data_IF_934714147055
#
_entry.id   IF_934714147055
#
_cell.length_a   1.000
_cell.length_b   1.000
_cell.length_c   1.000
_cell.angle_alpha   90.00
_cell.angle_beta   90.00
_cell.angle_gamma   90.00
#
_symmetry.space_group_name_H-M   'P 1'
#
loop_
_entity.id
_entity.type
_entity.pdbx_description
1 polymer ?
#
# COMPACT_ATOMS: atom_id res chain seq x y z
N UNK A 1 -6.41 28.93 7.21
CA UNK A 1 -5.93 27.39 7.31
C UNK A 1 -7.04 26.54 8.02
N UNK A 2 -7.96 26.17 7.76
CA UNK A 2 -9.03 25.48 8.60
C UNK A 2 -8.59 23.82 9.05
N UNK A 3 -9.30 24.08 10.33
CA UNK A 3 -8.28 23.67 11.44
C UNK A 3 -8.55 22.10 10.83
N UNK A 4 -9.37 21.62 10.13
CA UNK A 4 -9.92 20.44 9.44
C UNK A 4 -8.35 19.46 8.23
N UNK A 5 -7.97 20.78 7.22
CA UNK A 5 -7.11 20.89 6.41
C UNK A 5 -5.53 20.41 7.39
N UNK A 6 -5.36 21.30 8.49
CA UNK A 6 -4.43 21.16 8.99
C UNK A 6 -3.80 19.64 9.79
N UNK A 7 -5.29 19.06 10.72
CA UNK A 7 -4.92 17.82 10.66
C UNK A 7 -4.61 16.50 9.63
N UNK A 8 -5.54 16.93 8.13
CA UNK A 8 -4.84 16.55 7.38
C UNK A 8 -3.72 16.18 7.14
N UNK A 9 -3.07 17.25 6.78
CA UNK A 9 -1.69 17.51 6.77
C UNK A 9 -0.70 16.40 7.15
N UNK A 10 -1.27 16.64 8.91
CA UNK A 10 -0.56 16.45 10.27
C UNK A 10 -0.52 14.64 10.01
N UNK A 11 -1.62 14.31 9.89
CA UNK A 11 -1.71 12.90 9.50
C UNK A 11 -0.86 12.23 8.02
N UNK A 12 -0.94 13.11 7.05
CA UNK A 12 -0.10 12.79 5.82
C UNK A 12 1.04 12.75 5.72
N UNK A 13 2.03 13.70 6.70
CA UNK A 13 3.29 14.08 7.03
C UNK A 13 3.48 13.17 7.93
N UNK A 14 3.16 12.48 9.00
CA UNK A 14 3.03 11.32 10.09
C UNK A 14 3.42 10.07 9.19
N UNK A 15 2.32 9.80 8.38
CA UNK A 15 2.81 8.65 7.24
C UNK A 15 3.83 8.34 6.44
N UNK A 16 3.82 9.39 5.80
CA UNK A 16 4.69 10.08 4.87
C UNK A 16 6.48 9.82 5.65
N UNK A 17 6.62 9.92 6.55
CA UNK A 17 7.95 9.68 7.55
C UNK A 17 8.06 8.58 7.81
N UNK A 18 6.64 8.07 8.26
CA UNK A 18 7.12 6.70 8.83
C UNK A 18 6.67 5.56 8.07
N UNK A 19 6.49 5.77 6.69
CA UNK A 19 6.99 4.54 5.53
C UNK A 19 7.88 5.29 4.80
N UNK A 20 8.32 6.16 4.78
CA UNK A 20 9.83 6.26 4.64
C UNK A 20 10.56 5.12 4.89
N UNK A 21 10.59 5.11 6.45
CA UNK A 21 11.81 4.55 6.94
C UNK A 21 11.12 2.63 6.74
N UNK A 22 10.17 2.33 6.97
CA UNK A 22 9.39 0.98 6.93
C UNK A 22 9.82 0.61 5.36
N UNK A 23 9.20 1.48 4.46
CA UNK A 23 9.17 1.00 2.91
C UNK A 23 10.18 0.82 2.57
N UNK A 24 11.44 1.68 3.10
CA UNK A 24 13.14 1.78 2.17
C UNK A 24 13.25 0.06 3.10
N UNK A 25 13.03 0.10 4.15
CA UNK A 25 13.41 -1.11 5.53
C UNK A 25 12.58 -2.60 4.80
N UNK A 26 11.49 -2.19 4.12
CA UNK A 26 10.96 -3.57 3.70
C UNK A 26 11.93 -3.83 2.66
N UNK A 27 12.01 -3.20 1.66
CA UNK A 27 12.63 -3.30 0.47
C UNK A 27 14.11 -4.20 0.17
N UNK A 28 15.01 -3.96 1.60
CA UNK A 28 15.94 -4.32 2.14
C UNK A 28 16.02 -5.67 2.51
N UNK A 29 14.60 -5.85 3.21
CA UNK A 29 14.93 -7.02 4.21
C UNK A 29 15.40 -8.23 3.58
N UNK A 30 15.29 -8.40 2.67
CA UNK A 30 15.51 -10.04 1.82
C UNK A 30 16.95 -10.04 1.14
N UNK A 31 17.61 -8.29 1.41
CA UNK A 31 18.95 -8.37 0.53
C UNK A 31 19.66 -8.44 2.35
N UNK A 32 18.96 -7.56 3.47
CA UNK A 32 20.26 -7.41 4.30
C UNK A 32 20.15 -8.81 5.12
N UNK A 33 18.91 -9.64 5.13
CA UNK A 33 19.26 -10.77 6.06
C UNK A 33 18.97 -12.05 5.66
N UNK A 34 20.15 -12.29 4.29
CA UNK A 34 19.42 -13.66 3.63
C UNK A 34 19.62 -14.98 4.00
N UNK A 35 20.45 -15.43 5.12
CA UNK A 35 21.01 -16.10 5.49
C UNK A 35 19.88 -16.72 6.99
N UNK A 36 19.61 -18.06 6.61
CA UNK A 36 19.02 -19.22 7.01
C UNK A 36 17.32 -18.32 6.00
N UNK A 37 17.22 -17.10 5.33
CA UNK A 37 15.65 -16.73 5.25
C UNK A 37 15.22 -15.81 6.02
N UNK A 38 16.26 -15.19 6.68
CA UNK A 38 15.44 -14.29 8.06
C UNK A 38 14.48 -13.31 7.68
N UNK A 39 15.35 -12.54 6.77
CA UNK A 39 14.49 -11.27 6.48
C UNK A 39 13.24 -11.53 5.91
N UNK A 40 12.62 -12.84 4.31
CA UNK A 40 11.72 -13.19 4.25
C UNK A 40 11.18 -13.82 4.85
N UNK A 41 11.39 -14.33 6.34
CA UNK A 41 10.83 -14.80 7.42
C UNK A 41 10.23 -13.99 8.18
N UNK A 42 10.35 -12.60 8.61
CA UNK A 42 9.85 -11.82 9.50
C UNK A 42 9.72 -10.83 8.25
N UNK A 43 9.17 -10.12 7.02
CA UNK A 43 8.03 -9.96 6.55
C UNK A 43 6.83 -10.88 5.87
N UNK A 44 7.14 -12.32 5.75
CA UNK A 44 5.94 -13.25 5.83
C UNK A 44 5.40 -12.72 7.53
N UNK A 45 5.73 -12.90 8.37
CA UNK A 45 5.34 -12.70 9.63
C UNK A 45 4.82 -11.41 10.38
N UNK A 46 5.26 -10.68 9.56
CA UNK A 46 4.41 -8.69 9.58
C UNK A 46 3.40 -9.21 8.97
N UNK A 47 3.33 -9.73 7.43
CA UNK A 47 1.99 -9.81 6.85
C UNK A 47 0.88 -10.74 7.47
N UNK A 48 1.36 -11.79 8.19
CA UNK A 48 0.37 -13.19 8.71
C UNK A 48 0.19 -12.42 9.99
N UNK A 49 0.92 -11.40 10.81
CA UNK A 49 0.51 -10.70 12.21
C UNK A 49 -0.83 -10.08 11.94
N UNK A 50 -0.64 -8.76 10.37
CA UNK A 50 -1.60 -8.35 9.34
C UNK A 50 -2.91 -8.80 9.63
N UNK A 51 -3.05 -10.09 8.81
CA UNK A 51 -4.34 -11.02 8.79
C UNK A 51 -4.62 -11.00 10.12
N UNK A 52 -4.38 -11.67 11.30
CA UNK A 52 -4.72 -12.04 12.13
C UNK A 52 -5.50 -10.41 13.08
N UNK A 53 -4.55 -9.15 13.05
CA UNK A 53 -4.83 -8.06 13.23
C UNK A 53 -6.15 -7.36 12.93
N UNK A 54 -6.39 -7.74 11.73
CA UNK A 54 -7.41 -7.19 10.78
C UNK A 54 -8.64 -7.36 11.33
N UNK A 55 -8.66 -8.68 11.53
CA UNK A 55 -9.85 -9.17 12.08
C UNK A 55 -10.52 -8.62 13.84
N UNK A 56 -9.53 -8.09 14.33
CA UNK A 56 -9.96 -8.15 15.70
C UNK A 56 -9.24 -6.82 16.01
N UNK A 57 -8.44 -6.41 16.02
CA UNK A 57 -7.86 -5.06 16.68
C UNK A 57 -8.31 -3.73 16.49
N UNK A 58 -8.76 -3.39 15.17
CA UNK A 58 -9.05 -2.25 14.86
C UNK A 58 -10.26 -1.46 15.45
N UNK A 59 -11.63 -2.44 15.43
CA UNK A 59 -12.41 -2.07 16.16
C UNK A 59 -12.44 -1.85 17.90
N UNK A 60 -11.34 -3.16 18.54
CA UNK A 60 -10.92 -2.46 20.23
C UNK A 60 -10.72 -1.42 19.90
N UNK A 61 -9.44 -1.24 19.62
CA UNK A 61 -8.12 -0.03 19.47
C UNK A 61 -9.28 1.07 19.40
N UNK A 62 -9.99 1.39 18.04
CA UNK A 62 -10.65 2.35 17.53
C UNK A 62 -11.84 2.98 19.10
N UNK A 63 -12.26 2.14 19.33
CA UNK A 63 -13.55 2.28 20.01
C UNK A 63 -13.02 2.61 21.47
N UNK A 64 -11.88 2.06 22.29
CA UNK A 64 -11.62 1.97 23.55
C UNK A 64 -10.39 3.47 23.83
N UNK A 65 -9.83 3.70 22.55
CA UNK A 65 -8.65 4.57 22.54
C UNK A 65 -8.61 5.47 21.99
N UNK A 66 -9.64 5.63 20.95
CA UNK A 66 -10.00 6.53 19.68
C UNK A 66 -9.14 6.59 18.18
N UNK A 67 -9.26 7.33 17.88
CA UNK A 67 -8.80 6.81 16.30
C UNK A 67 -7.13 8.17 16.36
N UNK A 68 -7.43 9.34 17.25
CA UNK A 68 -5.82 9.62 17.09
C UNK A 68 -5.22 8.54 18.17
N UNK A 69 -5.15 8.21 19.29
CA UNK A 69 -4.26 7.46 20.04
C UNK A 69 -3.96 5.80 19.38
N UNK A 70 -5.08 5.16 19.02
CA UNK A 70 -4.60 3.73 17.82
C UNK A 70 -3.88 4.44 16.79
N UNK A 71 -3.72 5.46 16.25
CA UNK A 71 -2.82 5.99 15.02
C UNK A 71 -1.24 5.76 16.12
N UNK A 72 -1.25 6.68 17.01
CA UNK A 72 -0.03 6.88 17.20
C UNK A 72 0.63 5.64 18.22
N UNK A 73 0.13 4.43 18.66
CA UNK A 73 0.04 3.03 19.10
C UNK A 73 0.85 2.54 18.20
N UNK A 74 -0.28 2.54 17.35
CA UNK A 74 0.41 1.51 16.21
C UNK A 74 1.70 2.42 15.50
N UNK A 75 1.74 3.31 15.06
CA UNK A 75 2.96 4.27 14.34
C UNK A 75 4.30 4.04 15.69
N UNK A 76 4.37 3.35 17.11
CA UNK A 76 5.07 2.68 17.84
C UNK A 76 5.77 1.36 17.36
N UNK A 77 4.53 0.68 17.05
CA UNK A 77 5.16 -0.67 16.44
C UNK A 77 6.19 -0.77 15.43
N UNK A 78 5.96 0.38 14.64
CA UNK A 78 6.66 0.46 13.05
C UNK A 78 8.03 1.13 14.07
N UNK A 79 8.01 1.38 15.05
CA UNK A 79 9.37 1.79 15.27
C UNK A 79 10.57 0.67 15.99
N UNK A 80 9.24 0.31 16.61
CA UNK A 80 9.67 -0.86 17.62
C UNK A 80 10.26 -1.98 16.46
N UNK A 81 10.08 -2.28 15.34
CA UNK A 81 10.50 -3.41 14.12
C UNK A 81 11.45 -2.93 13.70
N UNK A 82 11.60 -1.57 13.58
CA UNK A 82 12.96 -0.64 13.28
C UNK A 82 14.08 -1.02 13.74
N UNK A 83 13.84 -0.88 15.84
CA UNK A 83 14.44 -0.93 16.34
C UNK A 83 15.45 -2.25 16.50
N UNK A 84 13.64 -3.36 16.40
CA UNK A 84 15.01 -4.98 16.51
C UNK A 84 15.61 -5.24 14.96
N UNK A 85 15.94 -4.27 13.79
CA UNK A 85 16.25 -4.39 13.07
C UNK A 85 18.32 -3.83 13.19
N UNK A 86 18.35 -3.29 14.46
CA UNK A 86 19.72 -2.76 14.91
C UNK A 86 20.30 -4.05 15.47
N UNK A 87 19.83 -5.15 16.02
CA UNK A 87 20.06 -6.43 16.77
C UNK A 87 19.61 -7.56 15.82
N UNK A 88 19.49 -7.83 14.59
CA UNK A 88 18.70 -8.72 13.34
C UNK A 88 19.11 -10.40 14.46
N UNK A 89 18.44 -11.07 14.20
CA UNK A 89 17.92 -12.07 14.87
C UNK A 89 16.67 -12.78 15.02
N UNK A 90 16.42 -13.98 14.97
CA UNK A 90 15.29 -15.24 15.27
C UNK A 90 14.72 -14.51 15.97
N UNK A 91 15.24 -14.20 17.64
CA UNK A 91 14.77 -14.14 18.67
C UNK A 91 14.15 -11.91 18.74
N UNK A 92 14.67 -11.55 17.79
CA UNK A 92 14.39 -9.51 18.00
C UNK A 92 13.49 -9.44 17.27
N UNK A 93 13.54 -10.26 15.58
CA UNK A 93 12.96 -9.66 14.33
C UNK A 93 11.80 -10.60 13.93
N UNK A 94 11.30 -11.76 14.82
CA UNK A 94 10.26 -12.20 14.73
C UNK A 94 9.76 -11.61 15.71
N UNK A 95 9.35 -11.16 16.72
CA UNK A 95 8.72 -11.05 18.19
C UNK A 95 8.67 -9.39 17.26
N UNK A 96 9.10 -8.57 16.90
CA UNK A 96 9.29 -6.96 16.46
C UNK A 96 8.32 -7.13 15.33
N UNK A 97 8.11 -8.02 14.31
CA UNK A 97 7.77 -8.40 12.68
C UNK A 97 5.97 -9.09 13.65
N UNK A 98 6.05 -9.51 14.60
CA UNK A 98 4.37 -9.58 14.57
C UNK A 98 3.73 -8.18 15.42
N UNK A 99 4.87 -7.40 16.10
CA UNK A 99 4.35 -6.52 16.80
C UNK A 99 4.01 -5.21 15.70
N UNK A 100 4.72 -5.34 14.80
CA UNK A 100 4.30 -4.42 13.65
C UNK A 100 3.00 -4.89 12.82
N UNK A 101 2.84 -6.14 12.72
CA UNK A 101 2.06 -6.63 12.14
C UNK A 101 0.72 -6.33 12.73
N UNK A 102 0.32 -6.43 14.25
CA UNK A 102 -0.10 -6.23 15.21
C UNK A 102 -0.91 -4.82 15.20
N UNK A 103 0.42 -3.70 14.69
CA UNK A 103 -0.14 -2.37 14.65
C UNK A 103 -0.11 -2.28 13.11
N UNK A 104 -0.22 -3.12 12.26
CA UNK A 104 -0.45 -2.53 10.92
C UNK A 104 -2.03 -2.04 10.51
N UNK A 105 -3.08 -3.17 10.70
CA UNK A 105 -4.41 -3.09 10.47
C UNK A 105 -5.20 -1.93 11.34
N UNK A 106 -5.00 -1.89 12.43
CA UNK A 106 -5.55 -0.64 13.28
C UNK A 106 -4.85 0.58 12.60
N UNK A 107 -3.71 0.94 12.58
CA UNK A 107 -3.23 2.31 12.03
C UNK A 107 -4.05 2.79 10.93
N UNK A 108 -4.28 1.75 9.60
CA UNK A 108 -4.62 1.94 8.38
C UNK A 108 -6.41 2.71 8.56
N UNK A 109 -6.82 1.26 9.48
CA UNK A 109 -8.36 1.48 10.01
C UNK A 109 -8.72 3.08 10.37
N UNK A 110 -7.64 3.29 11.55
CA UNK A 110 -8.06 4.78 12.05
C UNK A 110 -7.83 5.32 12.04
N UNK A 111 -6.86 5.88 10.96
CA UNK A 111 -6.51 6.69 9.67
C UNK A 111 -7.64 6.77 9.07
N UNK A 112 -8.26 6.08 8.30
CA UNK A 112 -9.30 6.08 7.32
C UNK A 112 -10.85 6.51 7.71
N UNK A 113 -10.77 6.03 9.34
CA UNK A 113 -11.80 6.06 10.05
C UNK A 113 -12.13 8.34 10.02
N UNK A 114 -10.65 8.31 10.72
CA UNK A 114 -10.27 9.87 10.85
C UNK A 114 -10.58 10.48 10.06
N UNK A 115 -9.99 10.46 8.62
CA UNK A 115 -10.07 11.07 7.48
C UNK A 115 -11.77 11.09 6.72
N UNK A 116 -12.16 10.15 7.19
CA UNK A 116 -13.98 10.18 6.88
C UNK A 116 -14.58 10.96 7.84
N UNK A 117 -14.33 11.25 9.06
CA UNK A 117 -15.15 11.71 9.99
C UNK A 117 -14.76 13.25 9.86
N UNK A 118 -13.73 13.83 9.31
CA UNK A 118 -12.82 14.77 9.16
C UNK A 118 -13.42 15.27 8.16
N UNK A 119 -13.56 14.48 7.30
CA UNK A 119 -14.05 14.86 5.82
C UNK A 119 -15.71 15.46 5.77
N UNK A 120 -16.33 14.34 6.57
CA UNK A 120 -17.95 14.73 6.81
C UNK A 120 -18.21 15.95 7.72
N UNK A 121 -17.38 15.57 8.94
CA UNK A 121 -17.95 17.19 9.48
C UNK A 121 -17.46 18.54 8.74
N UNK A 122 -16.53 18.91 8.15
CA UNK A 122 -16.16 19.71 7.19
C UNK A 122 -16.97 20.14 6.22
N UNK A 123 -17.54 18.64 5.88
CA UNK A 123 -18.91 18.96 4.55
C UNK A 123 -20.42 19.43 4.80
N UNK A 124 -20.87 19.10 6.25
CA UNK A 124 -21.69 19.92 7.18
C UNK A 124 -21.74 21.04 7.03
N UNK A 125 -20.32 21.55 7.66
CA UNK A 125 -19.93 23.06 8.42
C UNK A 125 -20.21 23.98 6.87
N UNK A 126 -19.56 23.29 5.93
CA UNK A 126 -19.37 23.81 4.48
C UNK A 126 -20.55 24.16 4.00
N UNK A 127 -21.47 23.42 4.00
CA UNK A 127 -22.84 22.98 3.40
C UNK A 127 -22.07 22.11 1.88
N UNK A 128 -21.42 21.51 1.97
CA UNK A 128 -20.84 20.59 0.94
C UNK A 128 -21.20 19.05 0.80
N UNK A 129 -20.89 18.57 -0.20
CA UNK A 129 -21.07 17.33 -0.73
C UNK A 129 -19.91 16.36 0.22
N UNK A 130 -20.69 15.44 1.09
CA UNK A 130 -19.36 14.98 2.09
C UNK A 130 -18.51 13.85 1.42
N UNK A 131 -19.30 13.15 0.09
CA UNK A 131 -18.32 12.25 -0.39
C UNK A 131 -17.14 12.98 -0.79
N UNK A 132 -17.60 14.33 -1.38
CA UNK A 132 -16.57 14.68 -2.51
C UNK A 132 -15.08 15.14 -1.77
N UNK A 133 -15.61 15.68 -0.45
CA UNK A 133 -14.61 15.94 0.59
C UNK A 133 -13.72 15.10 1.26
N UNK A 134 -14.63 13.96 1.72
CA UNK A 134 -13.64 13.06 1.61
C UNK A 134 -12.72 12.53 1.05
N UNK A 135 -13.27 12.44 -0.49
CA UNK A 135 -12.67 11.88 -1.51
C UNK A 135 -11.40 12.83 -1.34
N UNK A 136 -11.23 14.01 -1.67
CA UNK A 136 -10.80 15.17 -1.53
C UNK A 136 -9.23 14.93 -0.35
N UNK A 137 -9.50 14.84 1.26
CA UNK A 137 -8.79 14.75 2.02
C UNK A 137 -8.14 13.05 1.51
N UNK A 138 -8.79 12.23 1.27
CA UNK A 138 -7.84 11.01 0.61
C UNK A 138 -6.81 11.21 -0.09
N UNK A 139 -7.32 12.28 -0.88
CA UNK A 139 -6.58 12.35 -2.70
C UNK A 139 -5.26 13.00 -1.92
N UNK A 140 -4.83 13.90 -0.89
CA UNK A 140 -4.24 14.81 -0.29
C UNK A 140 -3.55 14.04 0.33
N UNK A 141 -4.04 13.20 1.42
CA UNK A 141 -3.32 12.12 1.47
C UNK A 141 -2.61 11.30 0.84
N UNK A 142 -2.60 10.60 -0.13
CA UNK A 142 -2.22 9.69 -0.86
C UNK A 142 -1.33 10.32 -1.86
N UNK A 143 -1.40 11.75 -1.95
CA UNK A 143 -0.22 12.40 -3.05
C UNK A 143 0.81 12.71 -2.13
N UNK A 144 0.63 12.84 -0.72
CA UNK A 144 1.70 13.36 0.26
C UNK A 144 2.20 11.48 1.00
N UNK A 145 1.76 10.60 0.92
CA UNK A 145 2.23 9.55 1.50
C UNK A 145 2.27 8.85 0.48
N UNK A 146 2.33 8.46 -1.21
CA UNK A 146 2.85 7.40 -2.01
C UNK A 146 4.34 8.04 -2.34
N UNK A 147 4.46 9.45 -2.28
CA UNK A 147 6.15 9.83 -2.21
C UNK A 147 6.92 9.19 -1.27
N UNK A 148 6.67 8.43 -0.22
CA UNK A 148 7.53 7.60 0.81
C UNK A 148 8.24 7.03 0.19
N UNK A 149 7.75 6.01 -0.97
CA UNK A 149 8.23 5.01 -1.71
C UNK A 149 9.37 5.85 -2.42
N UNK A 150 9.58 6.97 -2.33
CA UNK A 150 10.67 7.42 -3.42
C UNK A 150 12.04 7.97 -2.15
N UNK A 151 11.42 8.56 -1.48
CA UNK A 151 12.35 9.43 -0.19
C UNK A 151 13.02 8.10 0.90
N UNK A 152 12.65 6.93 1.29
CA UNK A 152 13.04 5.28 1.76
C UNK A 152 13.87 5.10 0.90
N UNK A 153 13.87 4.92 -0.43
CA UNK A 153 14.58 4.29 -1.05
C UNK A 153 15.55 4.94 -1.79
N UNK A 154 15.42 6.09 -1.79
CA UNK A 154 16.90 7.50 -2.16
C UNK A 154 17.36 7.35 -1.22
N UNK A 155 16.90 6.97 0.54
CA UNK A 155 18.23 7.20 1.88
C UNK A 155 18.73 5.99 1.38
N UNK A 156 18.02 5.25 1.37
CA UNK A 156 19.15 3.71 1.54
C UNK A 156 20.18 3.58 0.21
N UNK A 157 19.41 4.05 -0.38
CA UNK A 157 20.48 3.98 -2.22
C UNK A 157 21.87 4.81 -1.84
N UNK A 158 21.39 6.44 -1.58
CA UNK A 158 22.30 6.83 -0.86
C UNK A 158 23.42 6.64 0.57
N UNK A 159 22.83 6.33 1.10
CA UNK A 159 23.67 5.57 2.81
C UNK A 159 24.26 4.09 1.74
N UNK A 160 23.93 3.31 1.23
CA UNK A 160 24.93 1.94 0.74
C UNK A 160 25.59 2.88 -0.12
N UNK A 161 25.33 3.82 -0.98
CA UNK A 161 26.15 4.12 -2.43
C UNK A 161 27.68 4.45 -1.64
N UNK A 162 27.79 5.20 -0.21
CA UNK A 162 29.15 5.85 0.16
C UNK A 162 30.19 5.27 0.31
N UNK A 163 30.16 3.39 0.31
CA UNK A 163 31.33 2.23 -0.36
C UNK A 163 31.50 2.19 -1.56
N UNK A 164 31.84 2.16 -2.03
CA UNK A 164 32.29 1.27 -3.57
C UNK A 164 32.42 -0.13 -3.39
N UNK A 165 31.42 -0.70 -4.01
CA UNK A 165 31.58 -2.45 -3.93
C UNK A 165 32.96 -2.28 -4.27
N UNK A 166 33.75 -3.18 -3.38
CA UNK A 166 35.26 -3.57 -3.78
C UNK A 166 35.15 -4.81 -4.90
N UNK A 167 35.72 -4.22 -6.16
CA UNK A 167 35.71 -5.40 -7.30
C UNK A 167 34.32 -5.74 -7.93
N UNK A 168 34.44 -5.70 -9.36
CA UNK A 168 33.70 -6.70 -10.43
C UNK A 168 33.21 -7.73 -9.35
N UNK A 169 31.81 -8.29 -9.49
CA UNK A 169 31.10 -9.32 -9.16
C UNK A 169 31.56 -10.62 -9.91
N UNK A 170 32.36 -11.29 -9.63
CA UNK A 170 33.16 -12.61 -10.48
C UNK A 170 31.55 -13.43 -11.20
N UNK A 171 32.22 -13.90 -13.02
CA UNK A 171 31.23 -13.64 -13.75
C UNK A 171 30.91 -15.21 -13.36
N UNK A 172 31.44 -15.91 -12.53
CA UNK A 172 30.96 -17.45 -11.91
C UNK A 172 29.85 -16.97 -10.60
N UNK A 173 29.68 -16.12 -10.48
CA UNK A 173 28.27 -15.64 -9.64
C UNK A 173 27.52 -14.96 -10.06
N UNK A 174 27.78 -14.33 -11.31
CA UNK A 174 26.58 -13.73 -12.44
C UNK A 174 25.82 -14.85 -12.46
N UNK A 175 26.39 -16.23 -12.63
CA UNK A 175 25.55 -17.33 -13.48
C UNK A 175 24.71 -17.54 -12.59
N UNK A 176 24.72 -17.86 -11.01
CA UNK A 176 23.75 -18.30 -10.52
C UNK A 176 23.10 -17.24 -9.90
N UNK A 177 22.80 -15.98 -10.64
CA UNK A 177 21.83 -14.57 -10.49
C UNK A 177 20.66 -15.12 -11.03
N UNK A 178 19.52 -14.60 -10.89
CA UNK A 178 18.37 -14.30 -11.37
C UNK A 178 17.37 -15.58 -11.05
N UNK A 179 16.85 -16.23 -12.25
CA UNK A 179 16.01 -17.54 -11.90
C UNK A 179 16.81 -19.05 -11.62
N UNK A 180 18.13 -18.57 -11.80
CA UNK A 180 18.87 -19.53 -11.24
C UNK A 180 19.36 -19.63 -9.44
N UNK A 181 18.88 -18.64 -8.71
CA UNK A 181 19.45 -18.27 -7.23
C UNK A 181 18.22 -19.29 -6.50
N UNK A 182 19.26 -20.42 -6.32
CA UNK A 182 19.09 -21.60 -5.43
C UNK A 182 19.40 -21.29 -3.90
N UNK A 183 17.87 -20.97 -3.45
CA UNK A 183 18.01 -20.30 -1.85
C UNK A 183 18.74 -21.04 -0.84
N UNK A 184 18.71 -22.37 -1.24
CA UNK A 184 19.17 -23.87 -0.17
C UNK A 184 20.55 -24.56 -0.71
N UNK A 185 21.50 -23.46 -1.64
CA UNK A 185 22.55 -24.09 -1.80
C UNK A 185 23.46 -23.62 -0.72
N UNK A 186 23.88 -24.51 0.21
CA UNK A 186 25.16 -24.62 0.73
C UNK A 186 26.87 -23.77 0.72
N UNK A 187 26.15 -23.53 -1.15
CA UNK A 187 27.71 -22.71 -1.32
C UNK A 187 27.40 -21.28 -1.05
N UNK A 188 28.59 -21.22 0.00
CA UNK A 188 29.16 -20.20 0.72
C UNK A 188 29.85 -19.35 -0.71
N UNK A 189 29.26 -18.84 -1.91
CA UNK A 189 29.81 -17.86 -2.74
C UNK A 189 30.04 -16.76 -1.51
N UNK A 190 30.89 -16.45 -1.12
CA UNK A 190 31.99 -15.41 0.01
C UNK A 190 32.36 -14.37 -0.71
N UNK A 191 31.46 -13.93 -1.38
CA UNK A 191 31.42 -12.88 -2.53
C UNK A 191 30.37 -12.28 -3.15
N UNK A 192 29.31 -12.21 -2.34
CA UNK A 192 28.37 -10.69 -1.75
C UNK A 192 28.85 -9.89 -1.08
N UNK A 193 29.62 -9.04 -0.84
CA UNK A 193 30.11 -8.24 0.25
C UNK A 193 28.90 -7.89 1.34
N UNK A 194 28.43 -8.25 1.95
CA UNK A 194 27.35 -7.64 3.01
C UNK A 194 27.83 -6.31 3.33
N UNK A 195 26.99 -5.11 3.05
CA UNK A 195 27.27 -3.89 3.63
C UNK A 195 27.93 -3.96 4.93
N UNK A 196 28.67 -2.52 5.17
CA UNK A 196 29.51 -2.72 6.30
C UNK A 196 28.40 -2.38 7.40
N UNK A 197 28.76 -3.25 8.48
CA UNK A 197 27.88 -2.38 9.62
C UNK A 197 27.48 -0.90 10.10
N UNK A 198 28.90 -0.18 9.96
CA UNK A 198 28.59 0.54 10.27
C UNK A 198 27.72 1.77 9.39
N UNK A 199 27.38 1.32 7.87
CA UNK A 199 26.03 1.77 6.84
C UNK A 199 25.06 1.45 7.29
N UNK A 200 24.34 0.11 7.90
CA UNK A 200 23.37 -0.77 7.85
C UNK A 200 22.75 0.08 9.27
N UNK A 201 23.79 0.21 10.20
CA UNK A 201 23.52 1.23 11.75
C UNK A 201 22.92 3.17 11.39
N UNK A 202 23.96 3.27 10.01
CA UNK A 202 23.37 4.60 9.41
C UNK A 202 22.07 4.80 9.40
N UNK A 203 21.44 3.83 8.19
CA UNK A 203 19.90 3.71 7.38
C UNK A 203 19.59 3.68 8.56
N UNK A 204 19.39 2.48 9.71
CA UNK A 204 18.80 1.89 10.75
C UNK A 204 18.71 3.18 11.27
N UNK A 205 20.03 4.27 11.93
CA UNK A 205 19.73 5.27 12.92
C UNK A 205 18.25 6.22 12.05
N UNK A 206 18.74 6.65 10.92
CA UNK A 206 17.94 7.84 10.06
C UNK A 206 16.33 6.96 10.00
N UNK A 207 16.19 5.64 9.54
CA UNK A 207 14.70 5.55 9.62
C UNK A 207 13.88 5.35 10.54
N UNK A 208 14.67 5.21 11.95
CA UNK A 208 14.40 4.87 13.57
C UNK A 208 13.98 6.34 14.08
N UNK A 209 15.57 7.69 13.62
CA UNK A 209 14.80 8.65 13.87
C UNK A 209 13.67 9.21 13.08
N UNK A 210 13.63 8.89 11.82
CA UNK A 210 12.06 9.41 10.80
C UNK A 210 11.11 8.77 11.35
N UNK A 211 11.10 7.18 12.01
CA UNK A 211 9.71 6.85 12.60
C UNK A 211 9.08 7.46 14.19
N UNK A 212 10.19 7.70 14.85
CA UNK A 212 10.17 8.47 15.99
C UNK A 212 9.51 9.75 15.90
N UNK A 213 10.28 10.88 15.22
CA UNK A 213 9.76 12.11 14.60
C UNK A 213 8.39 12.28 14.27
N UNK A 214 7.74 10.98 13.09
CA UNK A 214 6.21 10.52 12.97
C UNK A 214 5.10 10.54 13.62
N UNK A 215 5.82 9.67 15.12
CA UNK A 215 5.51 9.82 16.49
C UNK A 215 4.66 10.90 17.17
N UNK A 216 6.10 11.75 17.26
CA UNK A 216 6.12 12.81 17.40
C UNK A 216 4.80 14.05 17.10
N UNK A 217 5.54 14.22 16.27
CA UNK A 217 4.26 15.06 14.88
C UNK A 217 3.24 14.52 15.28
N UNK A 218 2.51 13.79 14.93
CA UNK A 218 1.38 13.23 15.03
C UNK A 218 0.64 13.05 16.34
N UNK A 219 1.72 12.72 17.55
CA UNK A 219 0.99 12.83 18.70
C UNK A 219 0.85 14.09 19.43
N UNK A 220 1.70 15.16 19.22
CA UNK A 220 1.55 16.15 19.18
C UNK A 220 0.57 17.16 18.61
N UNK A 221 0.57 17.44 17.02
CA UNK A 221 -0.10 18.22 16.64
C UNK A 221 -1.56 17.79 16.69
N UNK A 222 -2.18 16.51 16.00
CA UNK A 222 -3.12 16.05 15.66
C UNK A 222 -4.05 15.80 16.62
N UNK A 223 -5.12 16.48 16.45
CA UNK A 223 -6.44 16.56 17.43
C UNK A 223 -7.12 15.58 17.27
N UNK A 224 -7.55 15.20 18.51
CA UNK A 224 -8.54 13.81 18.78
C UNK A 224 -10.17 14.18 18.53
N UNK A 225 -10.95 13.36 17.41
CA UNK A 225 -12.06 13.97 17.65
C UNK A 225 -12.95 13.52 18.66
N UNK A 226 -13.21 14.23 19.53
CA UNK A 226 -14.21 14.18 20.81
C UNK A 226 -15.68 13.92 20.60
N UNK A 227 -16.04 15.11 19.61
CA UNK A 227 -17.77 14.87 19.75
C UNK A 227 -18.56 13.36 18.88
N UNK A 228 -17.57 13.29 18.10
CA UNK A 228 -18.59 11.96 17.48
C UNK A 228 -18.25 10.66 17.96
N UNK A 229 -17.43 10.25 18.42
CA UNK A 229 -17.22 9.51 19.45
C UNK A 229 -18.12 9.23 20.44
N UNK A 230 -18.54 10.00 21.44
CA UNK A 230 -19.79 10.44 22.05
C UNK A 230 -21.00 10.16 21.59
N UNK A 231 -21.30 10.41 20.52
CA UNK A 231 -22.73 10.52 19.88
C UNK A 231 -23.01 8.86 18.79
N UNK A 232 -21.67 8.02 18.51
CA UNK A 232 -21.79 7.07 18.70
C UNK A 232 -21.82 5.42 19.76
N UNK A 233 -21.40 6.21 20.85
CA UNK A 233 -21.22 5.27 22.07
C UNK A 233 -22.89 5.64 22.46
N UNK A 234 -23.82 6.66 22.51
CA UNK A 234 -24.79 6.72 22.95
C UNK A 234 -25.62 5.81 22.09
N UNK A 235 -25.99 5.28 20.68
CA UNK A 235 -27.14 5.33 19.69
C UNK A 235 -26.89 3.52 19.18
N UNK A 236 -25.87 3.05 19.23
CA UNK A 236 -25.39 1.66 18.69
C UNK A 236 -26.00 0.60 20.06
N UNK A 237 -26.34 0.04 19.88
CA UNK A 237 -26.39 -1.25 20.59
C UNK A 237 -25.36 -1.66 20.28
N UNK A 238 -24.81 -2.17 21.36
CA UNK A 238 -22.89 -2.95 20.73
C UNK A 238 -23.15 -4.18 19.70
N UNK A 239 -23.06 -4.39 18.71
CA UNK A 239 -23.02 -4.95 18.06
C UNK A 239 -21.59 -5.89 18.83
N UNK A 240 -22.14 -7.58 19.01
CA UNK A 240 -21.20 -7.96 19.80
C UNK A 240 -20.09 -8.06 18.99
N UNK A 241 -19.24 -8.00 19.47
CA UNK A 241 -17.64 -8.65 18.75
C UNK A 241 -17.72 -9.86 17.86
N UNK A 242 -18.82 -10.64 17.96
CA UNK A 242 -18.85 -11.98 17.31
C UNK A 242 -19.94 -11.92 16.64
N UNK A 243 -20.77 -11.30 17.05
CA UNK A 243 -21.84 -10.57 15.21
C UNK A 243 -21.08 -10.16 14.24
N UNK A 244 -20.27 -9.60 14.72
CA UNK A 244 -19.30 -9.00 13.78
C UNK A 244 -18.40 -9.53 12.65
N UNK A 245 -17.88 -10.52 13.57
CA UNK A 245 -17.04 -11.59 12.86
C UNK A 245 -17.87 -12.78 12.35
N UNK A 246 -19.06 -13.11 13.17
CA UNK A 246 -19.64 -14.20 12.71
C UNK A 246 -20.47 -13.21 10.63
N UNK A 247 -20.67 -11.68 10.64
CA UNK A 247 -20.79 -11.18 9.75
C UNK A 247 -20.21 -11.51 8.78
N UNK A 248 -19.07 -11.30 9.30
CA UNK A 248 -17.51 -11.23 7.92
C UNK A 248 -17.38 -13.21 7.58
N UNK A 249 -17.68 -13.67 8.20
CA UNK A 249 -18.11 -15.11 8.05
C UNK A 249 -18.90 -15.59 7.12
N UNK A 250 -20.27 -14.88 7.57
CA UNK A 250 -21.25 -15.19 6.43
C UNK A 250 -20.87 -14.36 5.20
N UNK A 251 -20.06 -13.34 4.81
CA UNK A 251 -19.79 -12.88 3.78
C UNK A 251 -18.81 -13.88 3.29
N UNK A 252 -18.17 -14.85 3.52
CA UNK A 252 -16.85 -15.72 2.99
C UNK A 252 -17.77 -16.56 2.12
N UNK A 253 -19.43 -17.00 2.74
CA UNK A 253 -20.20 -17.71 2.01
C UNK A 253 -20.57 -17.36 0.85
N UNK A 254 -20.33 -15.97 0.28
CA UNK A 254 -20.66 -15.64 -0.92
C UNK A 254 -19.84 -16.06 -1.96
N UNK A 255 -20.16 -16.50 -3.01
CA UNK A 255 -19.31 -17.17 -4.25
C UNK A 255 -19.09 -16.06 -4.62
N UNK A 256 -19.85 -15.16 -4.89
CA UNK A 256 -19.07 -13.81 -5.88
C UNK A 256 -17.51 -13.46 -5.29
N UNK A 257 -18.03 -13.01 -3.51
CA UNK A 257 -16.74 -12.49 -2.92
C UNK A 257 -15.94 -13.77 -3.24
N UNK A 258 -15.79 -14.94 -2.50
CA UNK A 258 -14.93 -15.77 -2.96
C UNK A 258 -14.00 -16.18 -3.60
N UNK A 259 -15.07 -15.73 -4.90
CA UNK A 259 -13.78 -15.44 -6.61
C UNK A 259 -13.27 -14.32 -6.35
N UNK A 260 -13.89 -13.31 -6.11
CA UNK A 260 -12.91 -11.94 -5.80
C UNK A 260 -12.07 -11.94 -5.03
N UNK A 261 -11.84 -12.43 -3.62
CA UNK A 261 -10.31 -12.86 -2.93
C UNK A 261 -8.85 -13.29 -3.77
N UNK A 262 -9.13 -14.21 -4.67
CA UNK A 262 -8.27 -14.19 -5.51
C UNK A 262 -7.53 -13.11 -6.61
N UNK A 263 -8.01 -11.72 -6.66
CA UNK A 263 -7.54 -10.73 -6.83
C UNK A 263 -6.47 -10.25 -6.11
N UNK A 264 -7.43 -9.64 -4.95
CA UNK A 264 -6.00 -9.28 -3.80
C UNK A 264 -4.64 -10.18 -3.65
N UNK A 265 -5.27 -11.79 -3.39
CA UNK A 265 -4.17 -12.47 -3.27
C UNK A 265 -2.86 -12.57 -4.36
N UNK A 266 -3.44 -12.64 -5.85
CA UNK A 266 -2.47 -12.50 -7.29
C UNK A 266 -1.86 -10.99 -6.52
N UNK A 267 -2.56 -10.12 -6.27
CA UNK A 267 -1.54 -8.74 -6.08
C UNK A 267 -0.33 -9.33 -4.92
N UNK A 268 -0.99 -9.32 -3.81
CA UNK A 268 -0.28 -9.67 -2.76
C UNK A 268 1.04 -10.72 -3.03
N UNK A 269 0.80 -11.47 -4.26
CA UNK A 269 2.02 -12.23 -4.35
C UNK A 269 2.78 -11.60 -5.20
N UNK A 270 2.58 -10.69 -6.37
CA UNK A 270 3.49 -10.05 -7.41
C UNK A 270 3.94 -8.92 -6.73
N UNK A 271 3.38 -8.62 -5.71
CA UNK A 271 4.51 -7.27 -4.24
C UNK A 271 5.31 -8.40 -3.65
N UNK A 272 5.32 -9.58 -3.24
CA UNK A 272 6.24 -9.84 -2.46
C UNK A 272 7.24 -10.36 -3.45
N UNK A 273 6.70 -11.12 -4.54
CA UNK A 273 7.80 -11.02 -5.78
C UNK A 273 8.97 -10.13 -5.79
N UNK A 274 8.14 -9.51 -6.39
CA UNK A 274 9.13 -7.73 -6.41
C UNK A 274 9.50 -7.24 -5.34
N UNK A 275 9.45 -7.24 -3.99
CA UNK A 275 10.75 -6.84 -3.02
C UNK A 275 10.70 -7.58 -2.12
N UNK A 276 10.89 -8.79 -2.43
CA UNK A 276 11.30 -10.01 -1.91
C UNK A 276 12.50 -10.51 -2.70
N UNK A 277 11.80 -11.63 -3.91
CA UNK A 277 12.66 -12.15 -4.62
C UNK A 277 13.62 -11.10 -5.47
N UNK A 278 12.42 -10.14 -6.90
CA UNK A 278 13.40 -9.70 -7.78
C UNK A 278 14.64 -8.40 -6.76
N UNK A 279 14.11 -8.14 -6.24
CA UNK A 279 15.43 -7.18 -5.35
C UNK A 279 16.57 -8.30 -4.81
N UNK A 280 16.52 -9.33 -4.22
CA UNK A 280 17.37 -10.16 -3.87
C UNK A 280 18.19 -10.77 -4.76
N UNK A 281 17.84 -11.63 -6.31
CA UNK A 281 17.83 -12.46 -6.47
C UNK A 281 18.58 -11.91 -8.17
N UNK A 282 18.02 -10.52 -8.38
CA UNK A 282 18.08 -10.04 -9.51
C UNK A 282 19.05 -8.87 -9.19
N UNK A 283 18.37 -7.63 -8.57
CA UNK A 283 19.29 -6.81 -8.39
C UNK A 283 20.18 -6.97 -7.62
N UNK A 284 20.63 -7.16 -6.50
CA UNK A 284 21.29 -7.14 -5.57
C UNK A 284 22.16 -8.05 -5.74
N UNK A 285 21.83 -9.43 -6.46
CA UNK A 285 22.35 -10.15 -6.48
C UNK A 285 23.81 -10.04 -8.00
N UNK A 286 23.21 -8.94 -9.16
CA UNK A 286 24.08 -8.51 -10.21
C UNK A 286 24.17 -7.18 -9.64
N UNK A 287 23.87 -6.11 -9.40
CA UNK A 287 24.28 -5.07 -9.22
C UNK A 287 24.94 -4.36 -7.20
N UNK A 288 24.33 -4.72 -6.65
CA UNK A 288 24.43 -4.81 -5.05
C UNK A 288 23.25 -4.24 -4.49
N UNK A 289 23.48 -3.94 -3.36
CA UNK A 289 22.36 -3.66 -2.42
C UNK A 289 21.92 -2.28 -2.89
N UNK A 290 22.94 -1.30 -3.43
CA UNK A 290 22.65 0.25 -3.55
C UNK A 290 21.87 0.39 -4.41
N UNK A 291 21.54 -0.47 -5.60
CA UNK A 291 20.71 -0.38 -6.93
C UNK A 291 19.48 -1.10 -6.43
N UNK A 292 18.91 -1.61 -5.13
CA UNK A 292 17.63 -1.87 -4.75
C UNK A 292 16.92 -0.52 -4.64
N UNK A 293 17.12 0.37 -4.12
CA UNK A 293 16.44 1.60 -4.08
C UNK A 293 16.18 2.33 -5.12
N UNK A 294 17.38 2.58 -6.15
CA UNK A 294 16.96 3.14 -7.46
C UNK A 294 15.71 2.35 -8.50
N UNK A 295 16.29 1.04 -8.58
CA UNK A 295 15.49 0.00 -8.97
C UNK A 295 13.99 0.15 -8.76
N UNK A 296 13.61 0.46 -6.97
CA UNK A 296 12.29 0.10 -6.84
C UNK A 296 11.50 2.04 -6.83
N UNK A 297 12.25 3.07 -7.18
CA UNK A 297 11.97 4.53 -7.79
C UNK A 297 10.93 4.21 -8.80
N UNK A 298 11.75 3.45 -9.53
CA UNK A 298 11.04 3.15 -11.40
C UNK A 298 9.72 2.79 -10.60
N UNK A 299 9.65 1.62 -10.25
CA UNK A 299 8.78 1.01 -9.65
C UNK A 299 7.34 1.78 -9.24
N UNK A 300 7.88 2.63 -8.24
CA UNK A 300 6.76 3.51 -7.35
C UNK A 300 6.74 4.57 -8.33
N UNK A 301 7.63 5.59 -8.96
CA UNK A 301 6.75 6.33 -10.29
C UNK A 301 6.07 5.73 -10.81
N UNK A 302 6.34 4.30 -11.67
CA UNK A 302 5.35 4.19 -12.54
C UNK A 302 4.07 3.92 -12.11
N UNK A 303 4.22 2.92 -11.18
CA UNK A 303 3.23 2.83 -10.43
C UNK A 303 2.12 3.90 -9.91
N UNK A 304 2.53 4.84 -9.56
CA UNK A 304 1.54 6.34 -9.18
C UNK A 304 1.64 7.04 -10.30
N UNK A 305 2.12 7.16 -11.75
CA UNK A 305 1.54 7.31 -12.81
C UNK A 305 0.48 6.93 -13.68
N UNK A 306 0.74 5.69 -13.57
CA UNK A 306 -0.06 4.51 -13.65
C UNK A 306 -1.70 4.74 -12.99
N UNK A 307 -1.69 4.66 -12.28
CA UNK A 307 -2.30 4.63 -11.06
C UNK A 307 -3.82 5.65 -11.70
N UNK A 308 -3.05 6.92 -11.94
CA UNK A 308 -3.82 8.14 -12.16
C UNK A 308 -4.55 7.99 -13.68
N UNK A 309 -3.61 7.79 -14.63
CA UNK A 309 -3.95 7.50 -15.84
C UNK A 309 -4.91 6.46 -16.16
N UNK A 310 -5.17 5.14 -15.62
CA UNK A 310 -5.89 4.22 -15.47
C UNK A 310 -7.44 4.07 -14.54
N UNK A 311 -7.11 4.51 -13.85
CA UNK A 311 -8.44 5.38 -13.49
C UNK A 311 -9.43 6.26 -14.41
N UNK A 312 -8.86 7.09 -15.25
CA UNK A 312 -9.24 7.90 -16.37
C UNK A 312 -9.83 6.94 -17.33
N UNK A 313 -9.04 6.03 -18.11
CA UNK A 313 -8.64 5.24 -18.82
C UNK A 313 -9.91 4.36 -18.40
N UNK A 314 -10.26 3.76 -17.67
CA UNK A 314 -11.27 2.82 -17.43
C UNK A 314 -12.67 2.90 -17.46
N UNK A 315 -12.84 4.48 -17.50
CA UNK A 315 -14.42 4.96 -17.66
C UNK A 315 -14.52 4.92 -19.40
N UNK A 316 -13.57 4.75 -19.97
CA UNK A 316 -13.78 4.72 -21.68
C UNK A 316 -13.62 3.34 -22.09
N UNK A 317 -12.40 2.19 -21.62
CA UNK A 317 -12.52 1.29 -21.99
C UNK A 317 -12.62 0.01 -21.58
N UNK A 318 -13.33 0.70 -20.50
CA UNK A 318 -13.74 -0.89 -19.35
C UNK A 318 -12.85 -1.46 -18.80
N UNK A 319 -13.02 -2.25 -17.72
CA UNK A 319 -11.89 -2.24 -16.52
C UNK A 319 -11.89 -4.18 -16.98
N UNK A 320 -11.92 -5.17 -18.13
CA UNK A 320 -11.49 -6.07 -18.43
C UNK A 320 -10.21 -5.75 -19.59
N UNK A 321 -10.39 -4.86 -20.48
CA UNK A 321 -9.36 -4.36 -21.13
C UNK A 321 -8.09 -3.93 -20.50
N UNK A 322 -8.34 -3.56 -19.46
CA UNK A 322 -7.16 -2.68 -18.36
C UNK A 322 -6.88 -4.62 -17.72
N UNK A 323 -7.97 -5.21 -17.45
CA UNK A 323 -7.00 -6.28 -16.92
C UNK A 323 -6.11 -7.18 -17.19
N UNK A 324 -6.74 -7.51 -19.16
CA UNK A 324 -6.19 -7.94 -20.05
C UNK A 324 -4.51 -7.58 -20.15
N UNK A 325 -4.74 -5.88 -20.17
CA UNK A 325 -2.83 -5.21 -20.47
C UNK A 325 -2.32 -5.69 -19.01
N UNK A 326 -2.60 -5.33 -17.52
CA UNK A 326 -1.92 -5.91 -16.81
C UNK A 326 -1.52 -7.12 -16.63
N UNK A 327 -2.19 -8.17 -16.79
CA UNK A 327 -1.66 -9.66 -17.16
C UNK A 327 -0.68 -9.98 -18.39
N UNK A 328 -1.08 -9.12 -19.46
CA UNK A 328 -0.03 -9.04 -20.46
C UNK A 328 0.83 -9.13 -19.98
N UNK A 329 1.79 -7.55 -19.52
CA UNK A 329 2.63 -6.89 -19.03
C UNK A 329 3.30 -7.90 -18.20
N UNK A 330 2.51 -8.60 -17.31
CA UNK A 330 2.88 -9.01 -15.92
C UNK A 330 3.46 -10.84 -16.59
N UNK A 331 2.92 -11.61 -17.59
CA UNK A 331 2.84 -12.64 -18.08
C UNK A 331 4.38 -12.59 -18.74
N UNK A 332 4.71 -11.34 -19.49
CA UNK A 332 6.11 -11.07 -20.65
C UNK A 332 7.14 -10.92 -19.26
N UNK A 333 7.10 -10.31 -18.28
CA UNK A 333 7.74 -9.67 -17.87
C UNK A 333 8.73 -11.40 -17.03
N UNK A 334 7.39 -11.80 -16.40
CA UNK A 334 7.68 -13.38 -15.84
C UNK A 334 8.76 -14.10 -16.58
N UNK A 335 8.11 -14.26 -18.08
CA UNK A 335 9.07 -15.08 -19.15
C UNK A 335 10.17 -14.71 -20.01
N UNK A 336 10.40 -13.05 -19.73
CA UNK A 336 11.39 -12.18 -19.59
C UNK A 336 12.71 -12.28 -18.72
N UNK A 337 11.87 -12.73 -17.59
CA UNK A 337 12.65 -12.83 -16.27
C UNK A 337 13.25 -14.33 -16.09
N UNK A 338 12.56 -15.46 -16.75
CA UNK A 338 13.06 -16.58 -16.57
C UNK A 338 13.90 -17.01 -17.43
N UNK A 339 13.90 -16.15 -18.43
CA UNK A 339 14.99 -16.09 -20.08
C UNK A 339 16.37 -15.69 -19.76
N UNK A 340 16.10 -14.29 -19.11
CA UNK A 340 17.21 -13.34 -19.03
C UNK A 340 17.86 -13.36 -17.51
N UNK A 341 19.68 -13.67 -18.16
CA UNK A 341 20.39 -13.73 -17.33
C UNK A 341 21.15 -12.44 -16.49
N UNK A 342 20.93 -11.70 -15.47
CA UNK A 342 21.08 -10.65 -14.89
C UNK A 342 22.61 -10.58 -15.34
N UNK A 343 23.12 -9.38 -15.98
CA UNK A 343 24.41 -8.80 -16.10
C UNK A 343 24.66 -7.09 -15.58
N UNK A 344 25.47 -6.60 -15.07
CA UNK A 344 25.57 -5.40 -14.89
C UNK A 344 25.58 -4.39 -16.02
N UNK A 345 26.53 -4.81 -16.78
CA UNK A 345 26.32 -3.54 -18.09
C UNK A 345 24.84 -3.62 -18.95
N UNK A 346 23.89 -4.56 -18.18
CA UNK A 346 22.39 -4.43 -19.19
C UNK A 346 21.35 -3.55 -18.01
N UNK A 347 22.16 -2.47 -17.45
CA UNK A 347 21.31 -2.23 -16.25
C UNK A 347 20.00 -1.43 -16.66
N UNK A 348 19.74 -0.80 -17.33
CA UNK A 348 18.33 -0.42 -18.01
C UNK A 348 17.40 -1.58 -18.15
N UNK A 349 17.84 -2.70 -17.98
CA UNK A 349 16.59 -3.89 -18.12
C UNK A 349 16.08 -3.85 -16.50
N UNK A 350 16.92 -3.64 -15.58
CA UNK A 350 16.71 -3.85 -14.46
C UNK A 350 15.52 -2.61 -13.70
N UNK A 351 15.65 -1.87 -14.54
CA UNK A 351 15.01 -0.05 -14.53
C UNK A 351 13.22 -0.82 -14.95
N UNK A 352 13.47 -1.55 -16.35
CA UNK A 352 12.81 -1.30 -17.31
C UNK A 352 11.51 -2.43 -16.65
N UNK A 353 12.06 -3.64 -15.86
CA UNK A 353 11.35 -4.26 -15.64
C UNK A 353 10.47 -3.95 -14.15
N UNK A 354 11.48 -3.23 -13.61
CA UNK A 354 10.89 -2.93 -12.13
C UNK A 354 9.44 -1.55 -12.90
N UNK A 355 9.58 -0.96 -13.55
CA UNK A 355 8.39 0.28 -14.11
C UNK A 355 7.70 -0.45 -14.65
N UNK A 356 7.69 -1.61 -15.77
CA UNK A 356 6.61 -2.51 -16.12
C UNK A 356 5.82 -3.52 -15.33
N UNK A 357 6.55 -3.91 -14.10
CA UNK A 357 5.86 -4.02 -12.69
C UNK A 357 4.89 -3.36 -12.23
N UNK A 358 5.59 -2.00 -12.14
CA UNK A 358 4.49 -1.18 -11.26
C UNK A 358 3.46 -0.36 -12.11
N UNK A 359 3.46 -0.51 -13.90
CA UNK A 359 2.31 -0.42 -14.58
C UNK A 359 1.37 -1.44 -14.52
N UNK A 360 1.61 -2.80 -13.82
CA UNK A 360 0.81 -3.94 -14.25
C UNK A 360 0.08 -3.69 -12.70
N UNK A 361 0.70 -3.37 -11.45
CA UNK A 361 0.91 -3.29 -10.27
C UNK A 361 -0.76 -2.46 -10.41
N UNK A 362 -0.13 -1.05 -10.81
CA UNK A 362 -1.20 -0.17 -10.88
C UNK A 362 -2.42 -0.12 -11.28
N UNK A 363 -3.00 -1.66 -12.87
CA UNK A 363 -4.14 -2.10 -12.79
C UNK A 363 -4.63 -2.67 -11.98
N UNK A 364 -4.13 -3.60 -11.66
CA UNK A 364 -4.39 -4.45 -10.13
C UNK A 364 -4.91 -3.76 -9.04
N UNK A 365 -4.13 -2.85 -8.03
CA UNK A 365 -4.67 -1.99 -6.95
C UNK A 365 -6.03 -1.10 -7.46
N UNK A 366 -6.19 -0.78 -8.71
CA UNK A 366 -6.90 0.71 -9.00
C UNK A 366 -8.28 -0.30 -8.94
N UNK A 367 -8.23 -1.10 -10.16
CA UNK A 367 -9.67 -2.02 -10.54
C UNK A 367 -10.08 -3.20 -9.32
N UNK A 368 -9.23 -3.51 -8.45
CA UNK A 368 -9.29 -4.26 -7.45
C UNK A 368 -10.70 -3.23 -6.86
N UNK A 369 -9.86 -2.39 -6.19
CA UNK A 369 -10.62 -1.30 -5.22
C UNK A 369 -11.49 -1.26 -5.81
N UNK A 370 -12.02 -0.68 -6.95
CA UNK A 370 -13.02 -0.37 -7.96
C UNK A 370 -13.88 -1.57 -8.17
N UNK A 371 -13.49 -2.77 -7.62
CA UNK A 371 -14.51 -3.50 -8.08
C UNK A 371 -15.31 -4.29 -6.68
N UNK A 372 -14.35 -3.98 -5.68
CA UNK A 372 -14.90 -4.55 -4.57
C UNK A 372 -16.09 -3.44 -4.11
N UNK A 373 -15.83 -2.57 -4.36
CA UNK A 373 -16.92 -1.53 -4.00
C UNK A 373 -18.47 -1.64 -5.00
N UNK A 374 -18.02 -2.13 -6.49
CA UNK A 374 -19.17 -2.44 -6.87
C UNK A 374 -20.09 -3.93 -6.23
N UNK A 375 -19.55 -4.69 -5.79
CA UNK A 375 -20.27 -5.91 -5.45
C UNK A 375 -20.44 -5.57 -3.76
N UNK A 376 -19.90 -4.33 -3.02
CA UNK A 376 -20.39 -4.34 -1.82
C UNK A 376 -22.11 -3.46 -1.99
N UNK A 377 -21.77 -2.70 -3.30
CA UNK A 377 -23.45 -1.79 -3.98
C UNK A 377 -24.29 -2.97 -3.91
N UNK A 378 -23.89 -3.72 -4.53
CA UNK A 378 -24.99 -4.97 -5.11
C UNK A 378 -25.19 -5.98 -3.96
N UNK A 379 -24.13 -5.94 -2.90
CA UNK A 379 -24.89 -7.13 -1.75
C UNK A 379 -25.68 -6.11 -0.73
N UNK A 380 -25.81 -5.09 -0.94
CA UNK A 380 -26.82 -4.42 0.10
C UNK A 380 -27.48 -3.79 -0.44
N UNK A 381 -27.96 -3.73 -1.64
CA UNK A 381 -29.00 -3.37 -2.65
C UNK A 381 -30.44 -4.30 -2.34
N UNK A 382 -31.73 -4.38 -1.81
CA UNK A 382 -32.81 -5.28 -1.18
C UNK A 382 -33.65 -6.28 -2.21
N UNK A 383 -33.13 -5.72 -3.64
CA UNK A 383 -33.47 -6.27 -4.79
C UNK A 383 -32.79 -6.96 -5.63
N UNK A 384 -32.72 -8.14 -6.49
CA UNK A 384 -32.20 -8.34 -7.43
C UNK A 384 -32.81 -7.61 -8.84
N UNK A 385 -32.65 -7.34 -9.19
CA UNK A 385 -32.77 -6.60 -10.61
C UNK A 385 -32.15 -7.50 -11.44
N UNK A 386 -33.15 -8.17 -11.91
CA UNK A 386 -32.65 -9.19 -12.91
C UNK A 386 -32.78 -8.32 -14.42
N UNK A 387 -31.70 -9.04 -15.48
CA UNK A 387 -30.73 -8.13 -16.39
C UNK A 387 -31.90 -6.12 -16.98
N UNK A 388 -31.08 -5.58 -16.82
CA UNK A 388 -30.51 -4.82 -18.18
C UNK A 388 -29.46 -3.95 -18.66
N UNK A 389 -29.51 -4.31 -19.86
CA UNK A 389 -28.96 -4.19 -21.12
C UNK A 389 -27.59 -2.74 -20.44
N UNK A 390 -26.40 -2.51 -21.23
CA UNK A 390 -26.12 -1.14 -20.95
C UNK A 390 -26.52 -0.31 -22.23
N UNK A 391 -27.08 0.58 -21.31
CA UNK A 391 -27.25 2.12 -22.19
C UNK A 391 -26.80 2.82 -21.26
N UNK A 392 -25.75 3.84 -22.06
CA UNK A 392 -25.00 4.69 -21.33
C UNK A 392 -25.67 6.28 -20.38
N UNK A 393 -25.76 6.43 -19.27
CA UNK A 393 -26.15 7.31 -18.41
C UNK A 393 -25.82 9.12 -19.64
N UNK A 394 -26.78 9.54 -19.92
CA UNK A 394 -26.15 10.95 -20.72
C UNK A 394 -25.73 11.90 -19.51
N UNK A 395 -24.71 12.76 -20.16
CA UNK A 395 -23.55 13.74 -19.65
C UNK A 395 -24.53 15.03 -19.45
N UNK A 396 -24.52 15.99 -18.40
CA UNK A 396 -25.46 16.90 -17.68
C UNK A 396 -25.73 17.84 -18.44
N UNK A 397 -25.44 17.90 -19.79
CA UNK A 397 -25.30 19.02 -20.67
C UNK A 397 -26.61 19.06 -21.34
N UNK A 398 -27.31 17.91 -21.22
CA UNK A 398 -28.76 18.04 -22.25
C UNK A 398 -29.84 18.34 -21.60
N UNK A 399 -29.84 18.90 -20.61
CA UNK A 399 -31.49 19.09 -19.47
C UNK A 399 -31.69 20.62 -19.50
N UNK A 400 -30.88 21.59 -19.87
CA UNK A 400 -30.94 23.12 -20.40
C UNK A 400 -31.91 23.32 -21.55
N UNK A 401 -32.70 22.36 -22.37
CA UNK A 401 -33.35 22.98 -23.51
C UNK A 401 -34.69 22.39 -23.85
N UNK A 402 -35.10 21.54 -22.70
CA UNK A 402 -36.50 21.41 -23.27
C UNK A 402 -37.32 21.68 -21.91
N UNK A 403 -37.10 23.27 -21.56
CA UNK A 403 -38.08 23.84 -20.43
C UNK A 403 -39.02 25.15 -21.55
N UNK A 404 -38.72 25.38 -22.66
CA UNK A 404 -38.76 26.60 -23.67
C UNK A 404 -39.91 26.45 -24.16
N UNK A 405 -40.70 25.45 -24.50
CA UNK A 405 -41.67 25.54 -25.65
C UNK A 405 -43.27 24.77 -24.58
N UNK A 406 -44.49 25.33 -24.19
CA UNK A 406 -45.62 25.46 -24.47
C UNK A 406 -45.90 26.00 -23.20
N UNK A 407 -46.45 27.28 -23.89
CA UNK A 407 -47.32 28.40 -22.70
C UNK A 407 -47.53 28.87 -23.66
N UNK A 408 -48.94 28.75 -24.21
CA UNK A 408 -49.77 29.81 -25.14
C UNK A 408 -50.77 28.66 -26.22
N UNK A 409 -52.49 29.12 -25.72
CA UNK A 409 -52.94 29.10 -26.60
C UNK A 409 -54.04 28.61 -25.82
N UNK A 410 -54.84 29.98 -25.53
CA UNK A 410 -56.72 30.15 -24.90
C UNK A 410 -56.96 30.34 -26.10
N UNK A 411 -58.45 29.71 -26.31
CA UNK A 411 -59.71 29.77 -26.90
C UNK A 411 -60.75 29.05 -26.93
N UNK A 412 -62.02 29.47 -25.75
CA UNK A 412 -63.50 29.85 -26.54
C UNK A 412 -64.26 28.69 -27.10
N UNK A 413 -64.82 27.79 -26.57
CA UNK A 413 -66.58 27.97 -26.42
C UNK A 413 -67.11 26.98 -25.20
#
# INVERSE_FOLDING_TARGET
MESSLKNVLVVSFGFLLLFTAFGGLQNLQSSLYREEGLGVAALSTIYGAVLVSSMFLPSVLIKKLGCKWSIVISMCCYVAFSLGNFYASWYTLIPTSIMLGLGAAPLWSAHCTYLTIMGNTHAEEAGKIGKNVVNQYFGIFFLIFQSSGVWGNLISSLVFGQKPTQGAIPEENLLSCGASDCLMATASTNSTQSPSQELIYTLLGIYTGSGVLAVLLVATFLQPIKDVQEKSKGEEKSSSFWSTLLSTFKLLRDKRLCLLILLPVYSGFQQAFLSGDYTRSYVTCALGIQFVGYVMISFSATNALCSVLYGKISQYTGRIALYMLGTGIHVSCVIALLLWKPHPHQLAMFFVFSGLWGMADAVWQTQNNAQIRLSDNLSTSPHPRTGVSFHPVPSPDDEADKSGRERGFSLSK
#
